data_IF_956186778234
#
_entry.id   IF_956186778234
#
_cell.length_a   1.000
_cell.length_b   1.000
_cell.length_c   1.000
_cell.angle_alpha   90.00
_cell.angle_beta   90.00
_cell.angle_gamma   90.00
#
_symmetry.space_group_name_H-M   'P 1'
#
loop_
_entity.id
_entity.type
_entity.pdbx_description
1 polymer ?
#
# COMPACT_ATOMS: atom_id res chain seq x y z
N UNK A 1 75.04 34.59 -5.96
CA UNK A 1 73.95 34.57 -7.21
C UNK A 1 73.49 33.31 -6.93
N UNK A 2 74.19 32.02 -6.72
CA UNK A 2 73.65 31.00 -6.29
C UNK A 2 72.44 30.37 -5.37
N UNK A 3 72.71 31.25 -4.32
CA UNK A 3 71.03 31.05 -3.32
C UNK A 3 70.04 32.03 -3.59
N UNK A 4 69.70 32.92 -4.81
CA UNK A 4 68.81 33.54 -5.44
C UNK A 4 68.13 32.27 -6.32
N UNK A 5 68.88 31.49 -7.01
CA UNK A 5 68.52 30.73 -8.30
C UNK A 5 67.59 29.42 -7.55
N UNK A 6 68.05 28.84 -6.21
CA UNK A 6 67.89 28.16 -6.04
C UNK A 6 66.33 28.15 -5.31
N UNK A 7 65.89 29.62 -4.89
CA UNK A 7 64.79 29.86 -4.33
C UNK A 7 63.52 30.42 -5.06
N UNK A 8 64.03 30.62 -6.53
CA UNK A 8 63.49 30.84 -7.40
C UNK A 8 62.75 29.59 -8.26
N UNK A 9 63.50 28.12 -8.01
CA UNK A 9 63.15 27.64 -8.14
C UNK A 9 62.05 26.13 -7.75
N UNK A 10 61.94 26.49 -6.53
CA UNK A 10 61.62 25.88 -5.34
C UNK A 10 60.09 26.67 -5.55
N UNK A 11 59.88 27.73 -5.76
CA UNK A 11 58.37 28.58 -5.71
C UNK A 11 57.62 28.08 -7.01
N UNK A 12 58.66 27.82 -8.55
CA UNK A 12 58.12 27.69 -9.71
C UNK A 12 57.92 26.04 -9.45
N UNK A 13 58.41 25.21 -9.13
CA UNK A 13 57.78 23.55 -8.57
C UNK A 13 56.40 23.84 -7.89
N UNK A 14 56.59 24.44 -6.54
CA UNK A 14 55.58 24.54 -6.03
C UNK A 14 54.28 25.04 -6.53
N UNK A 15 54.08 26.11 -7.42
CA UNK A 15 53.46 26.43 -8.23
C UNK A 15 52.58 25.12 -9.45
N UNK A 16 53.35 24.67 -9.90
CA UNK A 16 53.10 23.61 -10.65
C UNK A 16 52.50 22.13 -10.15
N UNK A 17 52.97 22.04 -9.09
CA UNK A 17 51.92 21.11 -7.97
C UNK A 17 50.84 21.15 -7.82
N UNK A 18 50.41 22.79 -7.48
CA UNK A 18 49.39 23.53 -6.77
C UNK A 18 48.69 22.77 -7.92
N UNK A 19 49.05 23.69 -9.25
CA UNK A 19 48.29 23.42 -10.31
C UNK A 19 47.94 21.99 -10.89
N UNK A 20 48.47 21.19 -10.98
CA UNK A 20 48.40 19.44 -11.06
C UNK A 20 47.39 19.19 -10.14
N UNK A 21 46.88 19.43 -9.16
CA UNK A 21 46.59 19.07 -7.58
C UNK A 21 45.07 19.38 -8.08
N UNK A 22 45.17 20.69 -8.43
CA UNK A 22 43.85 21.29 -8.59
C UNK A 22 43.02 20.83 -9.91
N UNK A 23 44.04 20.83 -11.06
CA UNK A 23 43.08 19.93 -12.54
C UNK A 23 42.57 18.69 -12.04
N UNK A 24 43.50 17.96 -10.92
CA UNK A 24 42.91 16.49 -10.57
C UNK A 24 41.36 16.55 -9.82
N UNK A 25 41.80 17.23 -8.89
CA UNK A 25 40.46 17.44 -8.18
C UNK A 25 39.21 18.22 -8.32
N UNK A 26 39.56 18.88 -9.26
CA UNK A 26 38.53 19.29 -10.33
C UNK A 26 37.83 18.52 -11.61
N UNK A 27 38.92 17.13 -12.03
CA UNK A 27 38.50 16.46 -13.07
C UNK A 27 37.88 15.25 -12.22
N UNK A 28 38.21 15.01 -10.97
CA UNK A 28 37.51 13.82 -9.67
C UNK A 28 36.04 15.23 -9.38
N UNK A 29 36.05 15.89 -9.33
CA UNK A 29 35.03 16.97 -9.49
C UNK A 29 33.85 16.35 -10.58
N UNK A 30 34.10 17.32 -11.44
CA UNK A 30 33.77 16.66 -12.69
C UNK A 30 32.88 14.95 -12.95
N UNK A 31 34.06 14.22 -12.93
CA UNK A 31 33.70 12.81 -13.29
C UNK A 31 33.00 12.44 -12.15
N UNK A 32 32.76 13.11 -11.07
CA UNK A 32 31.81 12.62 -9.79
C UNK A 32 30.41 13.11 -10.13
N UNK A 33 30.66 13.97 -10.40
CA UNK A 33 28.77 15.06 -10.99
C UNK A 33 28.40 14.34 -12.08
N UNK A 34 29.16 14.21 -13.44
CA UNK A 34 28.98 13.24 -14.34
C UNK A 34 27.90 11.90 -14.28
N UNK A 35 27.83 11.18 -13.42
CA UNK A 35 27.87 9.66 -13.05
C UNK A 35 26.87 9.53 -11.45
N UNK A 36 25.92 10.50 -11.10
CA UNK A 36 24.93 10.79 -10.21
C UNK A 36 23.62 10.68 -11.19
N UNK A 37 23.12 9.52 -11.89
CA UNK A 37 21.35 9.54 -12.39
C UNK A 37 21.00 10.06 -11.69
N UNK A 38 19.83 10.63 -11.75
CA UNK A 38 18.88 11.62 -11.33
C UNK A 38 17.76 10.54 -10.70
N UNK A 39 17.26 10.39 -9.54
CA UNK A 39 16.54 9.67 -9.07
C UNK A 39 15.06 8.84 -9.83
N UNK A 40 14.79 10.31 -10.65
CA UNK A 40 13.77 10.07 -11.36
C UNK A 40 14.07 8.74 -12.56
N UNK A 41 15.28 9.33 -13.51
CA UNK A 41 15.66 8.46 -14.32
C UNK A 41 15.84 6.59 -13.77
N UNK A 42 16.59 6.68 -12.57
CA UNK A 42 16.81 5.39 -12.05
C UNK A 42 15.15 4.17 -11.48
N UNK A 43 14.08 5.53 -11.06
CA UNK A 43 13.03 4.34 -10.90
C UNK A 43 12.32 4.63 -12.57
N UNK A 44 12.53 5.15 -13.32
CA UNK A 44 12.26 4.74 -14.54
C UNK A 44 12.59 3.54 -15.36
N UNK A 45 14.30 3.71 -15.29
CA UNK A 45 14.59 2.34 -15.86
C UNK A 45 14.45 0.91 -15.27
N UNK A 46 13.74 0.98 -13.65
CA UNK A 46 13.74 0.06 -12.82
C UNK A 46 12.38 -0.97 -13.13
N UNK A 47 11.12 0.46 -14.21
CA UNK A 47 10.54 -0.61 -14.76
C UNK A 47 10.62 -0.81 -16.30
N UNK A 48 11.35 -0.25 -16.91
CA UNK A 48 11.61 -1.06 -18.59
C UNK A 48 12.61 -1.90 -18.21
N UNK A 49 12.80 -2.89 -19.27
CA UNK A 49 13.67 -3.42 -19.53
C UNK A 49 15.13 -2.67 -20.35
N UNK A 50 16.02 -3.09 -20.32
CA UNK A 50 17.63 -1.94 -20.88
C UNK A 50 16.87 -1.85 -22.42
N UNK A 51 17.16 -2.60 -23.60
CA UNK A 51 16.53 -2.68 -24.69
C UNK A 51 15.18 -1.44 -24.38
N UNK A 52 14.47 -1.23 -24.34
CA UNK A 52 13.20 -0.21 -24.21
C UNK A 52 13.55 0.56 -23.82
N UNK A 53 14.65 0.77 -22.62
CA UNK A 53 14.93 2.27 -22.28
C UNK A 53 15.54 2.55 -23.48
N UNK A 54 16.79 2.20 -24.02
CA UNK A 54 18.01 2.53 -24.63
C UNK A 54 17.08 3.08 -26.12
N UNK A 55 16.23 2.13 -26.95
CA UNK A 55 15.69 2.44 -27.70
C UNK A 55 14.96 3.84 -28.02
N UNK A 56 14.23 4.41 -26.55
CA UNK A 56 13.30 4.87 -26.36
C UNK A 56 13.79 6.49 -25.53
N UNK A 57 15.27 6.89 -25.74
CA UNK A 57 15.92 7.44 -24.40
C UNK A 57 15.05 9.06 -24.60
N UNK A 58 14.99 8.96 -26.10
CA UNK A 58 14.75 10.74 -26.41
C UNK A 58 13.47 10.99 -26.25
N UNK A 59 12.70 10.03 -26.51
CA UNK A 59 11.03 10.11 -26.26
C UNK A 59 11.01 9.95 -24.76
N UNK A 60 11.65 9.09 -23.94
CA UNK A 60 11.50 9.28 -22.47
C UNK A 60 11.93 10.66 -22.00
N UNK A 61 12.97 11.36 -22.84
CA UNK A 61 13.26 12.67 -21.67
C UNK A 61 11.90 13.18 -21.70
N UNK A 62 11.30 13.52 -23.15
CA UNK A 62 10.26 14.16 -23.84
C UNK A 62 9.07 14.24 -22.80
N UNK A 63 8.35 12.96 -22.49
CA UNK A 63 7.65 12.56 -21.97
C UNK A 63 7.40 12.72 -20.08
N UNK A 64 8.77 13.03 -19.83
CA UNK A 64 9.15 13.10 -18.47
C UNK A 64 9.39 14.94 -18.18
N UNK A 65 9.07 15.71 -19.24
CA UNK A 65 9.33 17.12 -18.91
C UNK A 65 7.65 17.41 -18.33
N UNK A 66 7.47 18.67 -17.20
CA UNK A 66 9.00 18.96 -16.51
C UNK A 66 9.15 17.84 -15.51
N UNK A 67 10.70 17.56 -15.02
CA UNK A 67 10.78 16.44 -14.27
C UNK A 67 10.18 16.70 -12.43
N UNK A 68 10.42 18.39 -12.34
CA UNK A 68 9.56 18.54 -11.02
C UNK A 68 8.19 17.72 -10.39
N UNK A 69 7.38 17.74 -11.76
CA UNK A 69 6.26 17.12 -11.90
C UNK A 69 5.87 15.82 -11.71
N UNK A 70 6.89 14.67 -11.23
CA UNK A 70 7.25 13.55 -10.77
C UNK A 70 7.64 13.45 -9.22
N UNK A 71 7.62 14.57 -8.59
CA UNK A 71 8.06 14.32 -7.34
C UNK A 71 7.36 15.04 -6.09
N UNK A 72 6.74 14.13 -5.53
CA UNK A 72 6.30 14.41 -4.22
C UNK A 72 6.60 14.61 -2.52
N UNK A 73 7.39 15.45 -1.86
CA UNK A 73 7.64 15.69 -1.05
C UNK A 73 9.02 14.65 -0.74
N UNK A 74 9.91 15.24 -1.87
CA UNK A 74 11.27 14.81 -2.31
C UNK A 74 11.43 13.07 -2.68
N UNK A 75 10.69 12.49 -3.06
CA UNK A 75 10.22 11.36 -3.17
C UNK A 75 9.79 11.50 -4.97
N UNK A 76 10.12 10.19 -5.16
CA UNK A 76 10.03 10.19 -6.71
C UNK A 76 8.30 9.53 -6.81
N UNK A 77 7.31 10.45 -7.26
CA UNK A 77 6.32 9.09 -7.52
C UNK A 77 5.87 8.18 -8.46
N UNK A 78 6.37 6.96 -8.16
CA UNK A 78 6.55 5.78 -8.91
C UNK A 78 4.78 5.41 -9.41
N UNK A 79 3.89 5.75 -8.92
CA UNK A 79 2.86 5.88 -9.61
C UNK A 79 2.48 6.66 -10.89
N UNK A 80 2.90 7.54 -10.51
CA UNK A 80 2.44 9.06 -11.97
C UNK A 80 3.80 8.48 -12.77
N UNK A 81 4.88 8.04 -12.76
CA UNK A 81 6.18 7.50 -13.45
C UNK A 81 5.44 5.72 -13.93
N UNK A 82 4.91 4.99 -13.39
CA UNK A 82 4.01 4.36 -14.01
C UNK A 82 3.04 4.01 -15.12
N UNK A 83 1.92 5.40 -14.38
CA UNK A 83 1.17 5.51 -15.72
C UNK A 83 1.44 6.27 -16.73
N UNK A 84 2.44 7.23 -16.53
CA UNK A 84 3.51 8.10 -18.00
C UNK A 84 3.86 6.27 -18.75
N UNK A 85 4.62 5.68 -18.46
CA UNK A 85 5.11 5.06 -19.02
C UNK A 85 4.05 4.09 -19.76
N UNK A 86 2.75 3.62 -18.99
CA UNK A 86 1.92 3.02 -19.71
C UNK A 86 1.25 3.52 -20.78
N UNK A 87 0.51 5.01 -20.10
CA UNK A 87 -0.19 5.71 -21.35
C UNK A 87 0.71 5.74 -22.99
N UNK A 88 1.69 5.69 -22.75
CA UNK A 88 3.24 6.18 -23.66
C UNK A 88 3.44 4.83 -24.35
N UNK A 89 2.97 3.79 -23.74
CA UNK A 89 3.24 2.61 -24.45
C UNK A 89 4.28 1.85 -24.23
N UNK A 90 4.55 2.58 -23.55
CA UNK A 90 6.66 1.80 -23.22
C UNK A 90 6.41 0.68 -22.28
N UNK A 91 5.36 0.69 -21.04
CA UNK A 91 5.34 -0.22 -20.16
C UNK A 91 3.55 -1.26 -20.09
N UNK A 92 3.56 -2.01 -20.80
CA UNK A 92 2.43 -3.03 -20.63
C UNK A 92 2.20 -3.96 -19.67
N UNK A 93 1.04 -4.14 -18.86
CA UNK A 93 0.85 -4.52 -17.32
C UNK A 93 -0.43 -5.53 -18.05
N UNK A 94 -0.27 -6.14 -19.22
CA UNK A 94 -1.04 -7.17 -19.74
C UNK A 94 0.01 -8.32 -20.25
N UNK A 95 -0.61 -9.71 -20.10
CA UNK A 95 0.40 -11.08 -20.64
C UNK A 95 -0.12 -11.74 -20.97
N UNK A 96 0.01 -12.13 -22.44
CA UNK A 96 -0.64 -12.98 -23.34
C UNK A 96 -1.23 -14.19 -22.81
N UNK A 97 -0.40 -14.86 -21.69
CA UNK A 97 -1.54 -15.52 -21.26
C UNK A 97 -1.55 -15.82 -19.82
N UNK A 98 -2.32 -16.46 -19.09
CA UNK A 98 -2.06 -16.37 -17.39
C UNK A 98 -1.32 -16.72 -16.86
N UNK A 99 -0.86 -15.36 -16.56
CA UNK A 99 1.25 -16.04 -15.35
C UNK A 99 0.59 -15.96 -14.28
N UNK A 100 1.11 -16.62 -13.30
CA UNK A 100 1.61 -16.82 -12.34
C UNK A 100 2.31 -15.32 -11.31
N UNK A 101 1.65 -14.02 -10.66
CA UNK A 101 1.99 -12.97 -10.79
C UNK A 101 2.14 -12.88 -8.93
N UNK A 102 3.39 -12.28 -8.88
CA UNK A 102 3.51 -12.54 -7.07
C UNK A 102 3.61 -10.37 -6.91
N UNK A 103 2.72 -9.93 -5.74
CA UNK A 103 2.64 -9.10 -5.03
C UNK A 103 3.02 -9.14 -3.66
N UNK A 104 4.27 -8.21 -3.00
CA UNK A 104 4.94 -7.98 -2.06
C UNK A 104 4.57 -6.52 -1.96
N UNK A 105 3.56 -6.73 -0.14
CA UNK A 105 2.77 -5.67 0.50
C UNK A 105 3.96 -5.24 1.85
N UNK A 106 4.47 -4.01 1.45
CA UNK A 106 5.37 -3.26 2.65
C UNK A 106 4.72 -2.27 3.49
N UNK A 107 4.61 -2.44 5.03
CA UNK A 107 3.95 -1.13 5.92
C UNK A 107 5.15 -1.29 7.34
N UNK A 108 4.92 0.03 7.95
CA UNK A 108 5.16 0.07 8.95
C UNK A 108 4.01 0.41 10.04
N UNK A 109 2.88 0.11 9.58
CA UNK A 109 1.60 -0.38 10.56
C UNK A 109 0.93 -1.47 10.66
N UNK A 110 0.16 -1.73 12.07
CA UNK A 110 -0.76 -2.54 11.93
C UNK A 110 -0.60 -3.79 11.09
N UNK A 111 -0.17 -4.61 11.56
CA UNK A 111 -0.41 -5.98 10.40
C UNK A 111 -1.28 -6.51 9.42
N UNK A 112 -2.75 -6.35 10.75
CA UNK A 112 -4.18 -7.19 10.43
C UNK A 112 -5.01 -5.88 10.21
N UNK A 113 -4.63 -4.68 10.82
CA UNK A 113 -5.25 -3.21 10.14
C UNK A 113 -4.66 -3.57 8.22
N UNK A 114 -3.43 -3.80 8.31
CA UNK A 114 -3.23 -3.58 6.95
C UNK A 114 -3.62 -4.47 5.71
N UNK A 115 -3.70 -5.82 6.56
CA UNK A 115 -3.97 -7.13 5.90
C UNK A 115 -5.46 -6.76 5.33
N UNK A 116 -6.58 -6.14 5.86
CA UNK A 116 -7.59 -6.07 6.07
C UNK A 116 -8.02 -4.96 4.66
N UNK A 117 -7.27 -4.14 5.44
CA UNK A 117 -7.54 -2.83 4.35
C UNK A 117 -6.58 -3.08 2.65
N UNK A 118 -5.73 -3.78 2.29
CA UNK A 118 -5.19 -4.38 1.53
C UNK A 118 -6.46 -5.37 0.86
N UNK A 119 -6.61 -6.52 1.63
CA UNK A 119 -7.30 -7.34 1.05
C UNK A 119 -8.61 -7.03 0.64
N UNK A 120 -9.45 -5.72 0.85
CA UNK A 120 -10.93 -5.16 0.59
C UNK A 120 -10.02 -4.56 -0.79
N UNK A 121 -9.59 -3.54 -1.03
CA UNK A 121 -8.63 -2.84 -1.96
C UNK A 121 -8.62 -4.23 -3.27
N UNK A 122 -7.89 -4.87 -3.04
CA UNK A 122 -7.75 -6.05 -3.73
C UNK A 122 -9.06 -7.06 -4.13
N UNK A 123 -10.08 -6.82 -3.82
CA UNK A 123 -11.24 -7.48 -3.65
C UNK A 123 -11.94 -6.37 -4.77
N UNK A 124 -12.14 -5.50 -4.69
CA UNK A 124 -12.91 -4.44 -4.62
C UNK A 124 -12.46 -3.98 -6.18
N UNK A 125 -10.77 -4.37 -6.73
CA UNK A 125 -10.48 -3.90 -7.84
C UNK A 125 -10.55 -5.58 -9.08
N UNK A 126 -11.23 -6.63 -8.27
CA UNK A 126 -11.23 -8.21 -9.26
C UNK A 126 -10.43 -8.82 -8.80
N UNK A 127 -9.27 -8.94 -8.00
CA UNK A 127 -8.64 -9.73 -7.22
C UNK A 127 -8.91 -10.45 -6.46
N UNK A 128 -10.40 -11.75 -6.92
CA UNK A 128 -10.81 -12.18 -5.07
C UNK A 128 -10.02 -13.97 -4.96
N UNK A 129 -9.10 -14.00 -5.95
CA UNK A 129 -8.12 -15.56 -5.94
C UNK A 129 -7.00 -15.02 -5.88
N UNK A 130 -6.16 -15.23 -4.27
CA UNK A 130 -5.01 -15.52 -4.14
C UNK A 130 -4.06 -15.95 -3.09
N UNK A 131 -3.51 -16.68 -2.81
CA UNK A 131 -2.86 -17.00 -1.90
C UNK A 131 -1.54 -16.55 -0.83
N UNK A 132 -2.23 -16.14 0.32
CA UNK A 132 -0.87 -15.58 1.03
C UNK A 132 0.46 -16.57 0.87
N UNK A 133 1.68 -16.37 0.47
CA UNK A 133 3.13 -17.38 0.38
C UNK A 133 4.17 -16.69 1.48
N UNK A 134 3.52 -15.54 1.92
CA UNK A 134 4.49 -15.64 3.02
C UNK A 134 4.18 -14.35 3.86
N UNK A 135 4.37 -14.22 5.18
CA UNK A 135 3.69 -12.90 5.88
C UNK A 135 4.63 -12.64 7.24
N UNK A 136 5.86 -11.59 7.33
CA UNK A 136 6.92 -11.55 7.92
C UNK A 136 6.42 -9.63 8.67
N UNK A 137 6.65 -10.07 9.88
CA UNK A 137 7.27 -8.95 10.51
C UNK A 137 8.29 -8.64 11.01
N UNK A 138 9.20 -7.85 11.23
CA UNK A 138 10.44 -7.43 11.44
C UNK A 138 10.66 -6.07 12.37
N UNK A 139 11.16 -5.80 13.06
CA UNK A 139 11.40 -4.69 14.06
C UNK A 139 10.81 -3.62 13.46
N UNK A 140 10.94 -3.24 11.84
CA UNK A 140 10.73 -1.96 10.73
C UNK A 140 9.33 -2.13 10.63
N UNK A 141 8.94 -3.00 9.62
CA UNK A 141 7.80 -2.92 9.11
C UNK A 141 7.44 -4.41 8.82
N UNK A 142 6.27 -4.64 8.26
CA UNK A 142 5.47 -5.70 7.94
C UNK A 142 5.43 -6.19 6.54
N UNK A 143 6.10 -7.48 6.18
CA UNK A 143 5.48 -7.79 4.68
C UNK A 143 4.72 -8.77 4.67
N UNK A 144 3.47 -8.23 4.05
CA UNK A 144 2.65 -9.46 3.09
C UNK A 144 2.75 -9.73 1.71
N UNK A 145 3.36 -10.92 1.40
CA UNK A 145 3.34 -11.78 -0.05
C UNK A 145 2.13 -12.27 -0.54
N UNK A 146 2.05 -12.04 -1.92
CA UNK A 146 0.51 -12.37 -2.56
C UNK A 146 0.97 -13.82 -3.61
N UNK A 147 0.34 -14.47 -3.78
CA UNK A 147 0.52 -15.21 -5.61
C UNK A 147 -1.04 -15.50 -5.66
N UNK A 148 -1.24 -15.13 -7.03
CA UNK A 148 -1.75 -14.98 -8.12
C UNK A 148 -1.42 -15.50 -9.52
N UNK A 149 -3.32 -16.44 -10.40
CA UNK A 149 -2.81 -16.16 -11.46
C UNK A 149 -3.69 -14.99 -12.31
N UNK A 150 -3.11 -14.18 -12.79
CA UNK A 150 -3.45 -13.36 -13.92
C UNK A 150 -3.15 -13.02 -15.15
N UNK A 151 -3.83 -12.62 -15.95
CA UNK A 151 -3.03 -12.39 -17.53
C UNK A 151 -2.61 -10.40 -17.27
N UNK A 152 -3.25 -10.08 -15.84
CA UNK A 152 -2.45 -8.49 -15.76
C UNK A 152 -1.96 -8.58 -14.74
N UNK A 153 -0.62 -7.76 -14.57
CA UNK A 153 -0.10 -6.92 -13.71
C UNK A 153 -0.72 -5.99 -12.87
N UNK A 154 -1.40 -6.15 -11.80
CA UNK A 154 -2.07 -5.25 -10.81
C UNK A 154 -1.77 -3.40 -11.41
N UNK A 155 -2.42 -2.65 -11.68
CA UNK A 155 -2.50 -1.68 -12.37
C UNK A 155 -2.25 -0.49 -11.16
N UNK A 156 -1.46 -0.15 -11.01
CA UNK A 156 -0.92 0.98 -9.83
C UNK A 156 -1.63 2.26 -9.37
N UNK A 157 -2.37 2.49 -10.25
CA UNK A 157 -2.91 3.33 -10.23
C UNK A 157 -4.05 3.35 -9.84
N UNK A 158 -5.14 2.04 -10.48
CA UNK A 158 -6.53 1.57 -10.28
C UNK A 158 -6.29 0.79 -8.30
N UNK A 159 -4.95 0.36 -7.97
CA UNK A 159 -5.07 -0.23 -6.65
C UNK A 159 -4.46 1.52 -5.68
N UNK A 160 -4.07 2.50 -6.20
CA UNK A 160 -3.76 3.80 -5.47
C UNK A 160 -5.29 4.33 -4.76
N UNK A 161 -5.89 4.53 -6.27
CA UNK A 161 -7.36 4.98 -6.26
C UNK A 161 -8.20 4.19 -5.24
N UNK A 162 -8.19 2.98 -4.85
CA UNK A 162 -8.91 1.96 -4.65
C UNK A 162 -8.52 2.20 -2.86
N UNK A 163 -6.98 2.34 -2.79
CA UNK A 163 -6.16 2.41 -1.37
C UNK A 163 -7.20 4.03 -0.43
N UNK A 164 -6.88 5.05 -1.57
CA UNK A 164 -7.35 6.58 -0.94
C UNK A 164 -8.56 6.47 -0.24
N UNK A 165 -9.58 5.58 -0.86
CA UNK A 165 -10.57 5.58 -0.27
C UNK A 165 -10.76 4.91 1.54
N UNK A 166 -9.64 4.46 1.68
CA UNK A 166 -9.14 4.19 3.20
C UNK A 166 -8.10 4.75 3.52
N UNK A 167 -7.71 6.43 3.31
CA UNK A 167 -6.95 7.26 3.56
C UNK A 167 -5.42 6.13 3.47
N UNK A 168 -5.60 5.13 3.06
CA UNK A 168 -3.88 4.70 2.88
C UNK A 168 -3.77 5.00 1.21
N UNK A 169 -1.77 5.18 0.90
CA UNK A 169 -1.23 5.84 -0.11
C UNK A 169 -0.28 5.05 -0.21
N UNK A 170 -0.21 4.58 -1.38
CA UNK A 170 1.28 4.04 -2.34
C UNK A 170 2.48 4.87 -1.87
N UNK A 171 3.32 4.25 -1.01
CA UNK A 171 4.94 5.60 -0.70
C UNK A 171 5.86 5.31 -2.15
N UNK A 172 5.82 3.75 -2.53
CA UNK A 172 6.98 3.31 -3.37
C UNK A 172 6.24 1.77 -4.39
N UNK A 173 7.10 1.63 -5.78
CA UNK A 173 6.90 0.23 -6.21
C UNK A 173 8.02 0.51 -6.78
N UNK A 174 8.35 -1.09 -6.43
CA UNK A 174 9.83 -1.80 -7.32
C UNK A 174 9.34 -3.08 -7.91
N UNK A 175 9.56 -2.95 -9.36
CA UNK A 175 9.52 -4.24 -10.00
C UNK A 175 10.91 -4.97 -9.91
N UNK A 176 10.71 -6.55 -9.46
CA UNK A 176 11.82 -7.14 -9.44
C UNK A 176 11.83 -7.81 -10.58
N UNK A 177 10.95 -8.53 -11.31
CA UNK A 177 10.39 -8.67 -12.74
C UNK A 177 9.47 -8.83 -12.91
N UNK A 178 8.75 -8.96 -14.41
CA UNK A 178 7.87 -8.67 -14.97
C UNK A 178 6.53 -9.13 -14.18
N UNK A 179 7.25 -10.26 -13.64
CA UNK A 179 5.81 -11.46 -12.57
C UNK A 179 6.05 -11.03 -11.05
N UNK A 180 6.65 -10.19 -10.30
CA UNK A 180 6.80 -9.96 -9.13
C UNK A 180 7.27 -8.10 -8.73
N UNK A 181 6.04 -8.13 -8.06
CA UNK A 181 6.17 -6.35 -7.63
C UNK A 181 6.46 -6.17 -5.85
N UNK A 182 7.05 -5.23 -5.72
CA UNK A 182 7.20 -5.15 -4.24
C UNK A 182 6.39 -3.29 -4.66
N UNK A 183 5.25 -3.73 -3.30
CA UNK A 183 4.49 -2.18 -2.84
C UNK A 183 4.82 -1.39 -1.62
N UNK A 184 5.18 -0.52 -1.43
CA UNK A 184 5.37 0.07 -0.25
C UNK A 184 4.08 1.45 0.18
N UNK A 185 3.90 0.44 1.22
CA UNK A 185 2.09 1.22 1.33
C UNK A 185 1.91 2.49 2.82
N UNK A 186 2.08 3.43 2.81
CA UNK A 186 1.33 4.21 4.16
C UNK A 186 0.20 4.08 4.32
N UNK A 187 -0.34 3.67 5.59
CA UNK A 187 -1.23 3.40 6.59
C UNK A 187 -1.76 4.43 7.40
N UNK A 188 -0.39 5.54 7.94
CA UNK A 188 -0.87 6.42 9.08
C UNK A 188 -2.02 7.35 8.41
N UNK A 189 -3.15 7.55 9.65
CA UNK A 189 -4.14 7.47 9.54
C UNK A 189 -5.25 7.50 8.45
N UNK A 190 -4.78 6.11 8.10
CA UNK A 190 -6.10 5.07 7.80
C UNK A 190 -7.21 4.76 8.25
N UNK A 191 -8.24 4.69 7.77
CA UNK A 191 -9.10 3.78 8.72
C UNK A 191 -10.31 2.45 7.62
N UNK A 192 -10.95 1.91 8.02
CA UNK A 192 -11.29 0.95 7.56
C UNK A 192 -12.67 1.88 6.82
N UNK A 193 -13.08 1.52 5.15
CA UNK A 193 -14.01 2.09 4.39
C UNK A 193 -15.35 1.31 4.73
N UNK A 194 -16.07 1.40 5.72
CA UNK A 194 -17.28 0.58 6.69
C UNK A 194 -18.58 1.52 6.96
N UNK A 195 -19.75 1.02 6.85
CA UNK A 195 -20.70 1.10 7.50
C UNK A 195 -20.30 2.12 8.67
N UNK A 196 -20.77 3.68 9.30
CA UNK A 196 -20.90 3.90 10.49
C UNK A 196 -22.35 4.18 11.02
N UNK A 197 -22.20 3.77 12.31
CA UNK A 197 -23.51 3.69 13.26
C UNK A 197 -23.89 4.51 14.02
N UNK A 198 -25.01 5.31 13.84
CA UNK A 198 -25.56 6.38 14.69
C UNK A 198 -26.52 6.25 15.19
N UNK A 199 -26.59 7.31 16.26
CA UNK A 199 -27.90 7.39 17.04
C UNK A 199 -28.85 6.67 17.05
N UNK A 200 -29.94 5.92 16.84
CA UNK A 200 -31.00 4.82 16.91
C UNK A 200 -31.64 4.63 15.45
N UNK A 201 -31.07 5.15 14.37
CA UNK A 201 -31.48 4.44 12.85
C UNK A 201 -31.36 3.06 12.57
N UNK A 202 -32.80 2.04 12.45
CA UNK A 202 -31.95 0.76 12.03
C UNK A 202 -31.61 0.42 10.88
N UNK A 203 -30.44 -0.34 10.73
CA UNK A 203 -29.53 -0.59 9.54
C UNK A 203 -29.75 -2.25 9.62
N UNK A 204 -30.06 -2.52 8.56
CA UNK A 204 -30.43 -3.62 7.81
C UNK A 204 -29.10 -4.43 7.18
N UNK A 205 -28.10 -5.19 7.58
CA UNK A 205 -27.52 -5.71 6.74
C UNK A 205 -28.18 -6.89 6.28
N UNK A 206 -27.73 -7.49 4.98
CA UNK A 206 -28.44 -8.03 4.12
C UNK A 206 -27.29 -9.70 3.90
N UNK A 207 -28.13 -10.40 3.23
CA UNK A 207 -26.74 -11.49 3.45
C UNK A 207 -25.65 -11.07 2.47
N UNK A 208 -24.61 -11.86 3.06
CA UNK A 208 -23.46 -11.75 2.56
C UNK A 208 -22.10 -12.91 2.44
N UNK A 209 -21.78 -13.54 1.55
CA UNK A 209 -20.84 -14.51 1.62
C UNK A 209 -19.36 -13.94 3.10
N UNK A 210 -19.70 -12.38 3.35
CA UNK A 210 -18.43 -11.89 4.07
C UNK A 210 -18.75 -11.66 5.31
N UNK A 211 -18.42 -11.51 6.46
CA UNK A 211 -18.27 -11.02 7.74
C UNK A 211 -18.28 -9.30 7.41
N UNK A 212 -19.83 -9.07 8.39
CA UNK A 212 -19.71 -7.59 8.14
C UNK A 212 -19.16 -6.68 8.98
N UNK A 213 -18.53 -5.85 8.58
CA UNK A 213 -18.00 -4.82 9.39
C UNK A 213 -18.56 -3.20 9.29
N UNK A 214 -18.44 -2.91 10.67
CA UNK A 214 -18.87 -1.30 11.25
C UNK A 214 -17.86 -0.74 11.91
N UNK A 215 -18.08 0.62 12.00
CA UNK A 215 -17.38 1.41 12.62
C UNK A 215 -18.80 1.86 13.86
N UNK A 216 -18.59 1.33 14.67
CA UNK A 216 -19.50 1.42 16.47
C UNK A 216 -19.14 2.33 16.99
N UNK A 217 -17.80 3.61 17.29
CA UNK A 217 -16.99 4.39 17.62
C UNK A 217 -18.36 5.23 18.19
N UNK A 218 -19.40 5.95 17.72
CA UNK A 218 -20.42 6.68 18.10
C UNK A 218 -21.59 5.95 18.96
N UNK A 219 -21.75 5.02 19.45
CA UNK A 219 -22.55 4.28 19.86
C UNK A 219 -22.22 3.75 21.24
N UNK A 220 -22.82 2.73 22.23
CA UNK A 220 -22.88 2.45 23.44
C UNK A 220 -23.08 1.01 23.13
N UNK A 221 -24.62 0.70 22.90
CA UNK A 221 -24.97 -0.62 23.08
C UNK A 221 -25.91 -0.79 21.47
N UNK A 222 -25.39 -2.18 21.41
CA UNK A 222 -26.62 -2.26 19.68
C UNK A 222 -27.26 -3.80 20.14
N UNK A 223 -28.81 -3.45 19.35
CA UNK A 223 -29.66 -4.58 19.89
C UNK A 223 -29.43 -5.22 17.87
N UNK A 224 -29.61 -6.40 18.03
CA UNK A 224 -29.79 -7.36 17.07
C UNK A 224 -30.76 -8.03 16.57
N UNK A 225 -31.68 -8.01 15.96
CA UNK A 225 -32.47 -9.00 15.43
C UNK A 225 -32.91 -9.80 14.15
N UNK A 226 -32.80 -10.93 14.51
CA UNK A 226 -32.22 -11.91 13.36
C UNK A 226 -33.61 -12.38 12.63
N UNK A 227 -33.65 -12.44 11.23
CA UNK A 227 -34.70 -12.96 10.77
C UNK A 227 -34.98 -14.58 10.73
N UNK A 228 -36.46 -15.02 10.94
CA UNK A 228 -36.91 -16.09 11.54
C UNK A 228 -36.10 -16.79 10.58
N UNK A 229 -36.14 -16.79 9.06
CA UNK A 229 -34.98 -17.87 8.03
C UNK A 229 -33.88 -18.35 8.64
N UNK A 230 -32.86 -17.23 9.67
CA UNK A 230 -31.71 -17.48 9.62
C UNK A 230 -31.36 -18.71 10.82
N UNK A 231 -30.33 -19.07 10.69
CA UNK A 231 -29.86 -20.42 11.67
C UNK A 231 -28.44 -19.60 12.23
N UNK A 232 -28.80 -18.52 13.24
CA UNK A 232 -27.64 -17.79 13.35
C UNK A 232 -26.91 -17.77 14.27
N UNK A 233 -25.58 -18.45 14.32
CA UNK A 233 -24.98 -18.43 15.46
C UNK A 233 -23.73 -17.66 15.98
N UNK A 234 -23.90 -16.20 16.71
CA UNK A 234 -23.47 -15.36 16.85
C UNK A 234 -21.74 -15.72 16.80
N UNK A 235 -21.43 -14.78 15.97
CA UNK A 235 -19.76 -14.65 16.51
C UNK A 235 -19.66 -13.16 15.70
N UNK A 236 -19.12 -11.92 17.23
CA UNK A 236 -18.95 -10.61 17.48
C UNK A 236 -17.87 -10.41 17.71
N UNK A 237 -16.88 -9.75 17.41
CA UNK A 237 -15.79 -9.46 17.60
C UNK A 237 -15.24 -8.00 17.29
N UNK A 238 -15.27 -7.63 18.38
CA UNK A 238 -14.88 -6.05 18.61
C UNK A 238 -13.73 -5.57 18.63
N UNK A 239 -12.96 -4.20 17.68
CA UNK A 239 -11.38 -3.94 17.94
C UNK A 239 -11.30 -2.67 17.92
N UNK A 240 -10.31 -2.07 18.14
CA UNK A 240 -9.61 -0.93 18.45
C UNK A 240 -9.85 -0.48 17.04
N UNK A 241 -9.00 1.15 16.89
CA UNK A 241 -8.48 1.43 15.49
C UNK A 241 -8.09 0.61 14.60
N UNK A 242 -6.79 0.01 15.40
CA UNK A 242 -5.84 -0.70 14.89
C UNK A 242 -5.95 -2.12 14.64
N UNK A 243 -7.38 -2.45 15.13
CA UNK A 243 -7.83 -3.96 15.07
C UNK A 243 -6.96 -4.88 15.92
N UNK A 244 -6.71 -4.48 16.91
CA UNK A 244 -6.23 -5.44 17.88
C UNK A 244 -7.83 -6.06 18.53
N UNK A 245 -7.85 -7.08 18.78
CA UNK A 245 -8.85 -7.61 19.47
C UNK A 245 -9.39 -7.34 20.95
N UNK A 246 -10.10 -6.67 21.41
CA UNK A 246 -10.81 -6.08 22.68
C UNK A 246 -11.67 -7.36 23.56
N UNK A 247 -12.50 -7.82 22.67
CA UNK A 247 -13.48 -8.56 23.22
C UNK A 247 -14.03 -9.42 21.98
N UNK A 248 -14.32 -10.54 22.40
CA UNK A 248 -15.21 -11.36 21.66
C UNK A 248 -16.25 -12.28 22.16
N UNK A 249 -17.65 -12.07 21.41
CA UNK A 249 -18.82 -12.60 21.79
C UNK A 249 -19.07 -14.08 20.89
N UNK A 250 -18.66 -15.53 21.50
CA UNK A 250 -19.43 -16.09 20.64
C UNK A 250 -20.41 -16.92 21.33
N UNK A 251 -21.60 -18.07 20.45
CA UNK A 251 -22.68 -18.03 21.20
C UNK A 251 -23.27 -19.78 19.92
N UNK A 252 -22.96 -20.71 21.01
CA UNK A 252 -23.13 -21.98 20.45
C UNK A 252 -24.53 -22.52 19.99
N UNK A 253 -25.64 -21.45 20.01
CA UNK A 253 -27.19 -22.02 20.27
C UNK A 253 -27.56 -20.54 19.02
N UNK A 254 -28.44 -21.21 18.75
CA UNK A 254 -29.31 -20.01 17.62
C UNK A 254 -29.99 -19.01 18.22
N UNK A 255 -29.90 -17.64 17.68
CA UNK A 255 -29.93 -16.31 18.44
C UNK A 255 -30.73 -15.61 17.53
N UNK A 256 -32.21 -15.33 17.92
CA UNK A 256 -33.02 -14.32 17.16
C UNK A 256 -33.30 -13.29 17.82
N UNK A 257 -32.40 -12.63 19.01
CA UNK A 257 -32.03 -11.84 19.16
C UNK A 257 -30.96 -11.50 20.06
N UNK A 258 -30.08 -10.32 19.96
CA UNK A 258 -29.04 -10.19 21.06
C UNK A 258 -28.86 -8.91 21.24
N UNK A 259 -28.44 -8.82 22.39
CA UNK A 259 -27.90 -7.33 23.15
C UNK A 259 -26.76 -6.78 23.65
N UNK A 260 -26.15 -6.34 22.95
CA UNK A 260 -24.72 -5.94 23.34
C UNK A 260 -24.22 -4.76 23.50
N UNK A 261 -23.69 -4.67 24.55
CA UNK A 261 -22.92 -3.55 25.53
C UNK A 261 -21.28 -3.90 24.54
N UNK A 262 -20.91 -2.30 24.04
CA UNK A 262 -20.03 -2.34 23.01
C UNK A 262 -18.77 -1.82 24.42
N UNK A 263 -17.60 -2.16 24.09
CA UNK A 263 -16.68 -1.94 25.01
C UNK A 263 -16.18 -0.72 25.09
N UNK A 264 -15.38 0.40 25.87
CA UNK A 264 -15.39 1.76 25.42
C UNK A 264 -14.27 2.39 24.17
N UNK A 265 -13.32 1.37 23.75
CA UNK A 265 -12.13 1.80 23.13
C UNK A 265 -12.49 1.10 21.47
N UNK A 266 -13.60 0.93 21.54
CA UNK A 266 -14.24 0.22 20.21
C UNK A 266 -14.29 0.66 19.19
N UNK A 267 -13.31 0.80 18.28
CA UNK A 267 -13.96 1.28 17.01
C UNK A 267 -14.51 1.05 15.79
N UNK A 268 -14.31 -0.55 15.50
CA UNK A 268 -14.57 -1.68 14.74
C UNK A 268 -15.37 -3.00 15.37
N UNK A 269 -16.13 -3.38 14.64
CA UNK A 269 -17.28 -4.46 14.80
C UNK A 269 -17.28 -5.44 13.62
N UNK A 270 -17.11 -6.72 14.22
CA UNK A 270 -17.04 -7.61 12.79
C UNK A 270 -18.78 -8.40 13.40
N UNK A 271 -19.42 -8.49 12.42
CA UNK A 271 -20.44 -9.40 12.63
C UNK A 271 -20.21 -10.79 11.83
N UNK A 272 -20.29 -11.95 12.02
CA UNK A 272 -20.54 -12.84 11.52
C UNK A 272 -21.23 -14.13 11.97
N UNK A 273 -21.30 -15.19 11.46
CA UNK A 273 -21.41 -16.32 12.48
C UNK A 273 -20.80 -17.93 12.78
N UNK A 274 -20.53 -18.54 13.91
CA UNK A 274 -19.33 -18.88 14.32
C UNK A 274 -19.31 -20.20 13.39
N UNK A 275 -19.91 -20.88 12.79
CA UNK A 275 -19.77 -21.51 11.89
C UNK A 275 -19.76 -21.47 10.42
N UNK A 276 -20.72 -20.91 9.86
CA UNK A 276 -20.63 -20.28 8.46
C UNK A 276 -21.80 -19.64 7.91
N UNK A 277 -21.64 -18.79 7.18
CA UNK A 277 -21.99 -16.95 6.95
C UNK A 277 -23.06 -17.37 6.03
N UNK A 278 -23.77 -18.76 5.25
CA UNK A 278 -24.78 -19.69 5.15
C UNK A 278 -25.92 -19.83 6.03
N UNK A 279 -25.40 -19.73 6.99
CA UNK A 279 -26.63 -19.84 8.10
C UNK A 279 -27.15 -18.23 8.02
N UNK A 280 -26.88 -17.48 8.02
CA UNK A 280 -27.38 -15.68 7.67
C UNK A 280 -28.08 -16.04 6.47
N UNK A 281 -29.37 -16.45 6.51
CA UNK A 281 -29.90 -16.93 5.21
C UNK A 281 -30.56 -15.36 4.58
N UNK A 282 -31.40 -14.71 5.23
CA UNK A 282 -31.89 -13.36 5.54
C UNK A 282 -31.14 -12.38 6.10
N UNK A 283 -32.03 -11.12 6.11
CA UNK A 283 -31.49 -9.67 7.09
C UNK A 283 -30.86 -10.04 8.15
N UNK A 284 -29.96 -9.16 9.40
CA UNK A 284 -29.81 -9.11 10.37
C UNK A 284 -30.12 -7.31 10.74
N UNK A 285 -31.41 -6.92 11.19
CA UNK A 285 -31.56 -5.60 11.91
C UNK A 285 -30.65 -5.54 12.99
N UNK A 286 -29.78 -4.45 12.88
CA UNK A 286 -29.41 -3.56 14.09
C UNK A 286 -30.13 -2.29 14.56
N UNK A 287 -30.31 -2.05 15.92
CA UNK A 287 -30.68 -1.13 16.22
C UNK A 287 -29.54 -0.28 17.58
N UNK A 288 -28.79 0.70 16.48
CA UNK A 288 -27.98 1.52 17.74
C UNK A 288 -28.50 1.85 18.69
N UNK A 289 -28.07 2.44 20.27
CA UNK A 289 -28.43 2.87 20.85
C UNK A 289 -27.42 3.67 21.94
N UNK A 290 -27.62 4.52 22.46
CA UNK A 290 -26.86 5.56 22.58
C UNK A 290 -25.63 6.69 22.50
N UNK A 291 -25.92 7.69 22.40
CA UNK A 291 -24.91 8.57 21.64
C UNK A 291 -23.50 8.07 22.58
N UNK A 292 -22.19 8.24 22.00
CA UNK A 292 -21.09 8.12 23.01
C UNK A 292 -20.33 9.54 22.20
#
# INVERSE_FOLDING_TARGET
MVKACVLLFVIVFSTLMYAEENDVALAYQKNSVEQQEDLLTLKIKSFLDKQTYENNKAFISMIFEPQSAFYVNERVDAVKVIQTLKENGLLKLFFAKPQKFYLHFKTNGSPLFFVKIMGDALRNIGYFRYVTVASTLDSSAFTWSIAMRSEYATDPLILQKELQKSGANIIDIQRDTTYSWNYSVDITGAYLHVPVLYGTKEVKLKRSLYAHWLDVSHIRSLYIKSSIRNNWYPYIAYYDASLHLLKLTKKDKIYRNIRLQIPRDTKYMKISDLYTLKNVRDELKLTPKGAR
#
